data_IF_261544381138
#
_entry.id   IF_261544381138
#
_cell.length_a   1.000
_cell.length_b   1.000
_cell.length_c   1.000
_cell.angle_alpha   90.00
_cell.angle_beta   90.00
_cell.angle_gamma   90.00
#
_symmetry.space_group_name_H-M   'P 1'
#
loop_
_entity.id
_entity.type
_entity.pdbx_description
1 polymer ?
#
# COMPACT_ATOMS: atom_id res chain seq x y z
N UNK A 1 -5.52 -17.45 -24.37
CA UNK A 1 -5.31 -16.42 -23.58
C UNK A 1 -4.14 -15.30 -24.59
N UNK A 2 -5.18 -15.06 -25.76
CA UNK A 2 -4.15 -13.58 -26.76
C UNK A 2 -4.25 -12.38 -25.66
N UNK A 3 -2.82 -12.47 -25.39
CA UNK A 3 -2.48 -11.23 -24.87
C UNK A 3 -1.91 -10.27 -25.75
N UNK A 4 -2.85 -9.88 -26.30
CA UNK A 4 -3.05 -8.33 -27.18
C UNK A 4 -2.40 -7.52 -26.58
N UNK A 5 -1.06 -6.89 -26.50
CA UNK A 5 -0.46 -6.06 -25.71
C UNK A 5 -0.86 -4.88 -25.87
N UNK A 6 -1.84 -4.13 -26.83
CA UNK A 6 -2.38 -2.97 -27.11
C UNK A 6 -3.36 -2.85 -25.84
N UNK A 7 -2.86 -1.83 -24.79
CA UNK A 7 -3.07 -1.52 -24.06
C UNK A 7 -5.37 -0.94 -24.02
N UNK A 8 -6.22 -1.89 -23.62
CA UNK A 8 -7.70 -1.59 -23.63
C UNK A 8 -7.75 -1.04 -22.52
N UNK A 9 -7.21 0.26 -22.12
CA UNK A 9 -7.75 0.80 -20.90
C UNK A 9 -8.98 1.87 -21.40
N UNK A 10 -10.02 1.02 -20.26
CA UNK A 10 -11.17 1.73 -20.64
C UNK A 10 -11.50 2.63 -19.72
N UNK A 11 -10.55 3.23 -18.88
CA UNK A 11 -10.71 4.60 -18.35
C UNK A 11 -10.74 5.60 -19.06
N UNK A 12 -11.22 6.43 -19.09
CA UNK A 12 -11.78 7.38 -20.26
C UNK A 12 -10.54 8.32 -19.36
N UNK A 13 -9.35 9.34 -20.51
CA UNK A 13 -8.11 10.07 -19.93
C UNK A 13 -9.10 10.89 -19.23
N UNK A 14 -8.29 11.88 -18.18
CA UNK A 14 -8.81 12.84 -17.72
C UNK A 14 -8.02 13.63 -18.95
N UNK A 15 -8.54 14.64 -19.70
CA UNK A 15 -8.40 15.18 -20.81
C UNK A 15 -6.95 16.25 -20.11
N UNK A 16 -6.26 16.44 -21.20
CA UNK A 16 -5.09 16.82 -20.84
C UNK A 16 -3.64 16.54 -19.84
N UNK A 17 -2.42 16.51 -20.49
CA UNK A 17 -1.40 16.19 -19.56
C UNK A 17 -1.13 16.71 -18.56
N UNK A 18 -1.64 18.24 -18.27
CA UNK A 18 -1.09 19.02 -16.97
C UNK A 18 -2.31 18.21 -15.89
N UNK A 19 -3.60 17.49 -16.41
CA UNK A 19 -4.52 16.88 -15.44
C UNK A 19 -3.60 15.82 -14.56
N UNK A 20 -3.19 14.99 -15.69
CA UNK A 20 -2.33 13.50 -14.87
C UNK A 20 -1.13 14.21 -14.01
N UNK A 21 -0.14 15.37 -14.59
CA UNK A 21 0.58 15.89 -13.38
C UNK A 21 0.08 16.04 -11.79
N UNK A 22 -1.00 16.99 -12.12
CA UNK A 22 -1.69 17.23 -11.41
C UNK A 22 -2.22 16.72 -9.97
N UNK A 23 -2.99 15.64 -10.69
CA UNK A 23 -3.11 13.89 -9.50
C UNK A 23 -2.08 13.59 -9.13
N UNK A 24 -1.18 13.60 -10.17
CA UNK A 24 0.18 12.87 -9.56
C UNK A 24 1.02 13.84 -8.41
N UNK A 25 1.06 15.19 -8.83
CA UNK A 25 1.60 16.06 -7.14
C UNK A 25 0.64 16.01 -6.37
N UNK A 26 -0.54 15.90 -6.05
CA UNK A 26 -1.65 16.05 -5.14
C UNK A 26 -1.48 14.51 -4.61
N UNK A 27 -0.81 13.64 -5.36
CA UNK A 27 -1.34 12.02 -4.71
C UNK A 27 0.18 12.26 -3.84
N UNK A 28 1.18 12.75 -4.24
CA UNK A 28 2.46 13.12 -3.54
C UNK A 28 2.61 13.57 -2.15
N UNK A 29 1.87 15.12 -2.63
CA UNK A 29 1.20 15.64 -1.61
C UNK A 29 0.28 15.14 -0.01
N UNK A 30 -0.20 13.93 -0.96
CA UNK A 30 -1.21 12.88 -0.47
C UNK A 30 -0.68 12.78 0.63
N UNK A 31 -0.22 11.77 -0.29
CA UNK A 31 1.06 10.42 0.51
C UNK A 31 1.66 10.70 1.45
N UNK A 32 2.49 12.04 1.53
CA UNK A 32 3.50 12.22 2.01
C UNK A 32 3.41 13.36 3.03
N UNK A 33 2.85 15.10 2.54
CA UNK A 33 2.49 16.10 3.29
C UNK A 33 1.05 16.21 3.99
N UNK A 34 0.00 15.83 3.32
CA UNK A 34 -0.97 15.74 4.22
C UNK A 34 -1.09 15.24 5.51
N UNK A 35 -0.42 13.83 5.56
CA UNK A 35 -0.73 13.08 6.78
C UNK A 35 0.20 14.03 7.62
N UNK A 36 1.31 14.43 7.75
CA UNK A 36 2.28 15.35 8.52
C UNK A 36 1.85 17.04 8.71
N UNK A 37 1.16 17.29 7.77
CA UNK A 37 0.14 18.55 8.40
C UNK A 37 -0.78 18.33 9.52
N UNK A 38 -1.69 17.51 8.66
CA UNK A 38 -2.64 16.79 9.91
C UNK A 38 -2.17 16.56 11.24
N UNK A 39 -0.82 15.77 11.54
CA UNK A 39 -0.08 15.47 12.51
C UNK A 39 0.36 16.12 13.18
N UNK A 40 0.91 17.88 12.51
CA UNK A 40 1.36 18.56 13.44
C UNK A 40 -0.05 19.79 13.75
N UNK A 41 -0.74 19.36 13.28
CA UNK A 41 -2.07 20.52 13.48
C UNK A 41 -3.05 19.61 14.97
N UNK A 42 -3.21 18.44 14.99
CA UNK A 42 -3.85 17.60 15.83
C UNK A 42 -2.75 17.60 17.19
N UNK A 43 -1.37 17.78 17.06
CA UNK A 43 -0.67 17.83 17.88
C UNK A 43 -0.47 18.85 18.73
N UNK A 44 -1.18 20.24 18.04
CA UNK A 44 -1.00 21.52 19.07
C UNK A 44 -1.57 21.55 20.15
N UNK A 45 -3.02 20.44 19.96
CA UNK A 45 -4.08 19.74 20.59
C UNK A 45 -4.06 18.87 21.59
N UNK A 46 -3.30 18.12 21.58
CA UNK A 46 -3.03 16.77 22.52
C UNK A 46 -2.14 16.89 23.88
N UNK A 47 -3.30 16.31 24.93
CA UNK A 47 -2.13 16.55 25.80
C UNK A 47 -0.86 15.39 25.80
N UNK A 48 -0.08 15.85 27.33
CA UNK A 48 1.23 15.42 26.40
C UNK A 48 1.47 14.01 26.66
N UNK A 49 0.69 13.41 27.05
CA UNK A 49 0.28 11.87 27.19
C UNK A 49 -1.13 10.90 26.15
N UNK A 50 -0.86 11.66 25.28
CA UNK A 50 -1.55 11.05 24.20
C UNK A 50 -0.76 10.07 23.18
N UNK A 51 -1.56 8.84 22.69
CA UNK A 51 -1.06 7.71 22.07
C UNK A 51 -0.79 8.46 20.48
N UNK A 52 0.76 8.22 20.29
CA UNK A 52 0.87 9.08 19.74
C UNK A 52 1.28 8.00 18.08
N UNK A 53 1.00 6.92 17.85
CA UNK A 53 0.41 5.53 17.01
C UNK A 53 -0.97 5.95 16.82
N UNK A 54 -1.91 5.92 17.84
CA UNK A 54 -2.97 6.02 17.69
C UNK A 54 -3.17 7.11 16.26
N UNK A 55 -2.46 8.49 16.93
CA UNK A 55 -2.52 9.56 16.17
C UNK A 55 -2.48 10.17 14.83
N UNK A 56 -1.17 9.37 14.99
CA UNK A 56 -0.77 9.19 13.69
C UNK A 56 -1.22 8.76 12.53
N UNK A 57 -2.14 7.48 12.98
CA UNK A 57 -2.82 6.69 12.09
C UNK A 57 -4.42 7.72 11.88
N UNK A 58 -4.85 8.23 12.63
CA UNK A 58 -6.04 9.19 12.65
C UNK A 58 -5.37 10.47 11.39
N UNK A 59 -4.24 10.73 11.88
CA UNK A 59 -3.49 11.91 10.26
C UNK A 59 -3.23 11.48 9.68
N UNK A 60 -2.93 10.23 9.35
CA UNK A 60 -2.71 9.34 7.68
C UNK A 60 -4.02 9.20 7.27
N UNK A 61 -5.30 8.90 8.14
CA UNK A 61 -6.40 9.15 7.01
C UNK A 61 -7.51 9.57 6.81
N UNK A 62 -7.42 10.88 7.57
CA UNK A 62 -7.77 12.18 7.36
C UNK A 62 -6.69 12.89 6.02
N UNK A 63 -5.33 12.79 6.36
CA UNK A 63 -4.63 13.00 4.96
C UNK A 63 -4.97 12.31 3.67
N UNK A 64 -5.19 10.80 3.55
CA UNK A 64 -5.88 10.43 2.61
C UNK A 64 -7.19 10.81 1.98
N UNK A 65 -8.01 10.66 3.49
CA UNK A 65 -9.45 11.13 2.67
C UNK A 65 -9.62 12.56 2.09
N UNK A 66 -8.60 13.73 3.10
CA UNK A 66 -8.18 15.12 2.16
C UNK A 66 -7.94 14.91 0.51
N UNK A 67 -6.86 13.99 0.28
CA UNK A 67 -6.60 13.65 -0.66
C UNK A 67 -7.09 13.29 -1.98
N UNK A 68 -7.90 12.35 -1.46
CA UNK A 68 -9.23 11.50 -2.32
C UNK A 68 -10.26 12.76 -2.50
N UNK A 69 -10.84 13.18 -1.56
CA UNK A 69 -11.66 14.11 -1.58
C UNK A 69 -11.33 15.86 -2.83
N UNK A 70 -9.98 16.02 -2.66
CA UNK A 70 -9.47 17.00 -3.91
C UNK A 70 -9.35 16.47 -4.93
N UNK A 71 -9.37 14.61 -5.11
CA UNK A 71 -9.06 14.05 -6.85
C UNK A 71 -10.46 14.20 -7.17
N UNK A 72 -11.24 14.09 -6.38
CA UNK A 72 -12.53 14.11 -6.77
C UNK A 72 -13.34 15.11 -7.72
N UNK A 73 -12.69 16.58 -6.87
CA UNK A 73 -12.74 17.85 -7.41
C UNK A 73 -12.18 17.90 -9.21
N UNK A 74 -11.10 17.24 -9.32
CA UNK A 74 -10.42 17.08 -10.60
C UNK A 74 -11.00 15.90 -11.47
N UNK A 75 -11.27 14.96 -11.12
CA UNK A 75 -11.33 13.96 -11.69
C UNK A 75 -12.97 13.80 -12.31
N UNK A 76 -13.82 14.65 -11.77
CA UNK A 76 -14.73 14.80 -12.66
C UNK A 76 -16.52 13.49 -12.15
N UNK A 77 -17.51 14.14 -11.78
CA UNK A 77 -18.34 13.52 -11.64
C UNK A 77 -18.66 12.06 -12.08
N UNK A 78 -18.61 11.85 -13.22
CA UNK A 78 -18.73 10.74 -14.33
C UNK A 78 -18.01 9.74 -14.07
N UNK A 79 -16.29 10.26 -14.18
CA UNK A 79 -15.42 9.53 -13.99
C UNK A 79 -15.56 8.79 -12.29
N UNK A 80 -15.59 9.15 -11.10
CA UNK A 80 -15.86 9.02 -10.03
C UNK A 80 -16.99 7.69 -10.13
N UNK A 81 -17.98 8.26 -10.93
CA UNK A 81 -19.26 6.79 -11.22
C UNK A 81 -18.55 5.62 -11.90
N UNK A 82 -18.22 5.81 -12.69
CA UNK A 82 -17.49 4.83 -13.45
C UNK A 82 -16.62 3.76 -12.66
N UNK A 83 -15.97 4.50 -11.66
CA UNK A 83 -14.41 3.88 -10.49
C UNK A 83 -15.56 3.31 -9.75
N UNK A 84 -16.46 3.83 -9.25
CA UNK A 84 -17.50 3.48 -7.68
C UNK A 84 -18.10 1.97 -8.64
N UNK A 85 -18.62 2.54 -9.76
CA UNK A 85 -19.23 0.92 -10.53
C UNK A 85 -18.20 -0.45 -10.49
N UNK A 86 -17.55 -0.07 -10.91
CA UNK A 86 -15.88 -0.64 -11.00
C UNK A 86 -15.47 -1.71 -10.14
N UNK A 87 -15.87 -1.19 -8.11
CA UNK A 87 -15.81 -1.69 -7.53
C UNK A 87 -16.64 -3.49 -7.16
N UNK A 88 -18.21 -2.85 -8.00
CA UNK A 88 -19.35 -3.98 -7.95
C UNK A 88 -19.28 -4.80 -9.40
N UNK A 89 -17.99 -4.52 -10.34
CA UNK A 89 -18.64 -5.29 -11.30
C UNK A 89 -17.54 -6.88 -10.70
N UNK A 90 -18.82 -7.80 -11.38
CA UNK A 90 -18.12 -9.78 -11.29
C UNK A 90 -16.85 -9.46 -12.00
N UNK A 91 -16.91 -8.97 -13.31
CA UNK A 91 -15.56 -9.24 -14.06
C UNK A 91 -14.19 -8.32 -13.46
N UNK A 92 -14.27 -7.73 -12.60
CA UNK A 92 -13.46 -6.79 -11.85
C UNK A 92 -12.91 -7.49 -10.35
N UNK A 93 -14.06 -7.84 -9.90
CA UNK A 93 -13.68 -8.39 -8.41
C UNK A 93 -13.12 -9.86 -8.79
N UNK A 94 -13.27 -10.84 -10.07
CA UNK A 94 -12.84 -11.99 -10.37
C UNK A 94 -11.25 -11.54 -10.90
N UNK A 95 -11.21 -10.93 -11.92
CA UNK A 95 -9.89 -10.49 -12.16
C UNK A 95 -8.99 -9.89 -10.60
N UNK A 96 -9.07 -9.55 -10.18
CA UNK A 96 -9.06 -8.49 -8.68
C UNK A 96 -8.31 -10.13 -7.95
N UNK A 97 -9.11 -10.64 -7.84
CA UNK A 97 -8.98 -11.97 -6.75
C UNK A 97 -7.69 -12.83 -7.64
N UNK A 98 -7.98 -13.37 -8.90
CA UNK A 98 -6.89 -13.94 -9.66
C UNK A 98 -5.57 -12.94 -9.34
N UNK A 99 -5.78 -11.76 -9.89
CA UNK A 99 -4.16 -11.37 -9.34
C UNK A 99 -3.31 -11.26 -8.45
N UNK A 100 -4.35 -10.89 -7.46
CA UNK A 100 -4.10 -10.99 -5.55
C UNK A 100 -3.92 -12.04 -5.58
N UNK A 101 -4.07 -13.75 -5.89
CA UNK A 101 -3.12 -14.68 -5.66
C UNK A 101 -2.06 -14.52 -6.38
N UNK A 102 -1.88 -14.22 -8.01
CA UNK A 102 -0.17 -13.96 -8.60
C UNK A 102 0.52 -13.46 -7.37
N UNK A 103 -0.16 -12.09 -6.97
CA UNK A 103 0.73 -11.41 -6.24
C UNK A 103 1.34 -11.82 -4.48
N UNK A 104 0.23 -12.83 -4.33
CA UNK A 104 0.87 -13.37 -2.86
C UNK A 104 1.73 -14.14 -3.21
N UNK A 105 1.44 -15.47 -4.27
CA UNK A 105 2.56 -16.62 -4.27
C UNK A 105 3.74 -15.85 -4.86
N UNK A 106 3.29 -14.82 -5.99
CA UNK A 106 5.03 -14.36 -6.66
C UNK A 106 5.68 -13.64 -5.74
N UNK A 107 5.04 -13.09 -4.52
CA UNK A 107 6.15 -11.93 -3.67
C UNK A 107 6.74 -13.08 -2.08
N UNK A 108 6.17 -14.53 -2.42
CA UNK A 108 6.35 -15.65 -1.37
C UNK A 108 7.21 -15.87 -1.99
N UNK A 109 7.32 -16.37 -3.03
CA UNK A 109 8.35 -17.23 -4.12
C UNK A 109 9.47 -16.46 -3.85
N UNK A 110 9.61 -15.07 -4.57
CA UNK A 110 10.48 -14.10 -4.74
C UNK A 110 11.36 -14.11 -3.15
N UNK A 111 10.44 -13.82 -2.16
CA UNK A 111 10.81 -13.81 -0.85
C UNK A 111 11.83 -15.04 -0.54
N UNK A 112 11.26 -16.61 -0.81
CA UNK A 112 12.07 -17.47 -0.62
C UNK A 112 12.98 -17.71 -1.22
N UNK A 113 13.51 -17.10 -2.35
CA UNK A 113 14.52 -16.92 -3.32
C UNK A 113 15.33 -16.12 -2.83
N UNK A 114 15.17 -15.39 -2.13
CA UNK A 114 15.75 -13.55 -1.61
C UNK A 114 16.83 -14.52 -0.25
N UNK A 115 15.76 -14.96 0.24
CA UNK A 115 15.97 -15.76 1.93
C UNK A 115 17.15 -16.84 1.53
N UNK A 116 17.51 -17.83 0.63
CA UNK A 116 18.31 -18.82 0.05
C UNK A 116 19.17 -17.94 -0.19
N UNK A 117 19.45 -17.14 -1.24
CA UNK A 117 20.50 -16.61 -1.43
C UNK A 117 21.33 -15.44 -0.72
N UNK A 118 20.78 -15.02 0.23
CA UNK A 118 20.88 -13.46 0.92
C UNK A 118 20.71 -13.52 2.53
N UNK A 119 20.18 -14.81 3.41
CA UNK A 119 19.67 -14.46 4.26
C UNK A 119 18.33 -14.32 4.46
N UNK A 120 17.71 -13.97 5.34
CA UNK A 120 16.52 -13.71 5.80
C UNK A 120 16.57 -12.41 6.10
N UNK A 121 15.48 -11.30 5.62
CA UNK A 121 16.21 -9.73 6.13
C UNK A 121 16.22 -9.95 7.88
N UNK A 122 17.01 -8.70 8.20
CA UNK A 122 17.20 -8.69 9.82
C UNK A 122 15.93 -7.90 10.23
N UNK A 123 15.32 -6.93 9.13
CA UNK A 123 15.12 -5.93 9.58
C UNK A 123 13.67 -5.41 7.59
N UNK A 124 12.97 -5.16 8.35
CA UNK A 124 12.01 -4.64 7.38
C UNK A 124 10.70 -3.32 7.85
N UNK A 125 11.48 -1.93 7.77
CA UNK A 125 10.97 -0.71 8.41
C UNK A 125 9.49 -0.39 8.40
N UNK A 126 8.94 -0.99 6.56
CA UNK A 126 7.59 -0.55 6.69
C UNK A 126 6.61 -1.99 7.50
N UNK A 127 7.06 -3.22 7.13
CA UNK A 127 6.69 -4.66 7.76
C UNK A 127 6.77 -4.24 9.79
N UNK A 128 7.70 -4.06 10.21
CA UNK A 128 7.82 -3.69 11.44
C UNK A 128 7.19 -2.73 12.28
N UNK A 129 6.51 -1.74 11.64
CA UNK A 129 6.06 -0.79 11.50
C UNK A 129 4.08 -0.96 11.59
N UNK A 130 3.79 -1.93 11.02
CA UNK A 130 1.99 -2.13 10.69
C UNK A 130 2.89 -3.66 12.14
N UNK A 131 3.35 -4.24 12.29
CA UNK A 131 3.59 -5.31 13.32
C UNK A 131 3.43 -4.47 14.45
N UNK A 132 3.89 -3.51 15.09
CA UNK A 132 3.97 -2.92 15.69
C UNK A 132 2.92 -2.21 16.31
N UNK A 133 1.88 -1.63 15.54
CA UNK A 133 1.47 -0.76 15.30
C UNK A 133 -0.40 -2.03 15.37
N UNK A 134 0.07 -2.90 14.76
CA UNK A 134 -1.37 -3.72 14.73
C UNK A 134 -1.40 -4.64 16.01
N UNK A 135 -0.37 -4.57 16.97
CA UNK A 135 -0.65 -4.89 17.88
C UNK A 135 -1.30 -4.25 19.54
N UNK A 136 -1.67 -2.96 18.53
CA UNK A 136 -2.01 -1.69 19.58
C UNK A 136 -3.65 -1.53 19.05
N UNK A 137 -3.33 -1.01 17.83
CA UNK A 137 -4.91 -0.68 16.76
C UNK A 137 -4.96 -1.26 15.84
N UNK A 138 -5.26 -2.57 15.81
CA UNK A 138 -5.15 -3.19 14.57
C UNK A 138 -6.64 -3.04 13.61
N UNK A 139 -7.92 -2.59 14.20
CA UNK A 139 -8.83 -1.67 13.26
C UNK A 139 -8.13 -0.62 12.74
N UNK A 140 -7.42 0.10 13.24
CA UNK A 140 -6.69 1.39 12.14
C UNK A 140 -5.41 0.90 11.22
N UNK A 141 -5.04 0.06 11.23
CA UNK A 141 -4.31 -0.75 10.62
C UNK A 141 -4.66 -1.64 9.63
N UNK A 142 -6.12 -2.02 9.49
CA UNK A 142 -6.70 -2.84 8.60
C UNK A 142 -7.26 -1.68 7.67
N UNK A 143 -8.00 -0.36 7.96
CA UNK A 143 -8.32 0.49 7.57
C UNK A 143 -7.48 1.25 6.54
N UNK A 144 -6.49 1.40 7.12
CA UNK A 144 -5.74 2.07 6.86
C UNK A 144 -4.74 1.24 5.56
N UNK A 145 -4.31 0.90 5.93
CA UNK A 145 -3.41 -0.75 5.09
C UNK A 145 -4.21 -1.82 3.95
N UNK A 146 -5.63 -1.70 4.07
CA UNK A 146 -6.58 -2.52 3.11
C UNK A 146 -7.20 -1.33 2.46
N UNK A 147 -7.68 -0.81 2.84
CA UNK A 147 -8.55 0.53 2.23
C UNK A 147 -7.88 1.65 1.77
N UNK A 148 -7.31 2.09 2.50
CA UNK A 148 -7.06 3.30 2.55
C UNK A 148 -5.91 3.56 1.63
N UNK A 149 -4.84 3.47 2.15
CA UNK A 149 -3.49 2.61 1.19
C UNK A 149 -3.87 2.63 -0.41
N UNK A 150 -3.96 1.44 -0.48
CA UNK A 150 -4.68 0.75 -1.53
C UNK A 150 -5.03 1.85 -2.81
N UNK A 151 -6.35 2.93 -2.53
CA UNK A 151 -7.04 3.59 -3.09
C UNK A 151 -5.90 4.99 -3.56
N UNK A 152 -5.05 5.33 -2.78
CA UNK A 152 -4.35 6.40 -2.80
C UNK A 152 -2.78 5.81 -3.57
N UNK A 153 -2.50 4.90 -3.63
CA UNK A 153 -1.26 4.45 -4.43
C UNK A 153 -1.60 3.79 -5.40
N UNK A 154 -2.90 3.20 -5.76
CA UNK A 154 -3.24 2.81 -7.27
C UNK A 154 -3.84 4.43 -7.80
N UNK A 155 -3.93 5.43 -7.83
CA UNK A 155 -4.32 6.32 -8.23
C UNK A 155 -3.30 7.13 -8.73
N UNK A 156 -2.09 7.09 -7.68
CA UNK A 156 -0.94 7.62 -8.09
C UNK A 156 0.07 6.39 -9.02
N UNK A 157 -0.09 4.89 -8.67
CA UNK A 157 1.04 4.69 -9.70
C UNK A 157 -0.20 4.38 -10.51
N UNK A 158 -0.74 3.89 -10.91
CA UNK A 158 -1.35 3.42 -12.07
C UNK A 158 -2.35 4.69 -12.74
N UNK A 159 -3.25 5.44 -12.08
CA UNK A 159 -3.78 6.22 -13.67
C UNK A 159 -2.83 7.31 -13.58
N UNK A 160 -1.91 7.75 -12.25
CA UNK A 160 -1.39 9.11 -13.06
C UNK A 160 -0.24 8.67 -13.66
N UNK A 161 0.78 7.81 -13.19
CA UNK A 161 1.99 7.30 -13.98
C UNK A 161 1.86 6.56 -15.08
N UNK A 162 1.80 5.18 -14.58
CA UNK A 162 1.34 3.77 -15.70
C UNK A 162 0.80 4.65 -17.06
N UNK A 163 -0.92 4.92 -16.88
CA UNK A 163 -1.51 5.38 -17.82
C UNK A 163 -1.42 5.79 -19.00
N UNK A 164 -0.83 7.07 -18.33
CA UNK A 164 -0.75 8.22 -19.39
C UNK A 164 1.29 8.04 -20.01
N UNK A 165 1.95 7.36 -19.64
CA UNK A 165 3.16 6.77 -19.81
C UNK A 165 2.83 5.24 -21.12
N UNK A 166 2.17 4.35 -20.29
CA UNK A 166 1.70 3.20 -21.53
C UNK A 166 1.33 3.91 -22.46
N UNK A 167 0.73 4.25 -22.78
CA UNK A 167 0.17 5.33 -24.55
C UNK A 167 1.64 5.77 -25.44
N UNK A 168 2.63 5.71 -24.10
CA UNK A 168 4.01 6.53 -25.42
C UNK A 168 5.00 5.47 -25.22
N UNK A 169 4.85 4.62 -24.39
CA UNK A 169 6.52 3.81 -24.31
C UNK A 169 5.43 2.62 -23.10
N UNK A 170 5.31 1.84 -23.28
CA UNK A 170 4.45 0.51 -22.17
C UNK A 170 5.84 -0.22 -21.44
N UNK A 171 6.60 -0.30 -21.90
CA UNK A 171 7.87 -1.08 -21.23
C UNK A 171 8.29 0.24 -19.95
N UNK A 172 8.57 1.08 -20.43
CA UNK A 172 9.09 2.55 -19.51
C UNK A 172 8.31 2.67 -18.70
N UNK A 173 6.71 3.01 -18.72
CA UNK A 173 5.36 2.95 -18.09
C UNK A 173 5.80 1.73 -16.78
N UNK A 174 5.98 0.62 -17.39
CA UNK A 174 6.27 -0.87 -16.59
C UNK A 174 7.52 -0.46 -15.44
N UNK A 175 8.37 -0.12 -15.96
CA UNK A 175 9.53 0.21 -15.14
C UNK A 175 9.39 1.34 -14.06
N UNK A 176 9.18 2.55 -14.43
CA UNK A 176 9.16 3.56 -13.39
C UNK A 176 7.92 3.30 -12.82
N UNK A 177 6.83 2.67 -13.03
CA UNK A 177 5.51 2.75 -12.24
C UNK A 177 6.31 1.64 -10.81
N UNK A 178 6.76 0.52 -11.36
CA UNK A 178 7.45 -0.31 -10.66
C UNK A 178 8.38 0.15 -9.57
N UNK A 179 9.48 0.83 -9.84
CA UNK A 179 10.43 1.44 -9.25
C UNK A 179 9.94 2.61 -8.65
N UNK A 180 9.01 2.78 -8.62
CA UNK A 180 8.53 3.87 -7.94
C UNK A 180 7.60 3.95 -6.52
N UNK A 181 6.38 2.51 -7.04
CA UNK A 181 5.71 1.89 -6.13
C UNK A 181 6.77 1.19 -5.40
N UNK A 182 7.55 0.56 -5.34
CA UNK A 182 9.00 -0.10 -4.41
C UNK A 182 9.37 0.92 -3.69
N UNK A 183 9.67 2.38 -4.26
CA UNK A 183 10.60 3.22 -3.68
C UNK A 183 9.98 3.99 -2.62
N UNK A 184 9.00 4.01 -2.85
CA UNK A 184 8.10 4.74 -1.68
C UNK A 184 8.13 3.92 -0.34
N UNK A 185 8.20 2.64 -0.38
CA UNK A 185 8.21 1.77 0.73
C UNK A 185 9.92 1.68 1.89
N UNK A 186 10.33 2.46 1.25
CA UNK A 186 12.00 2.65 1.60
C UNK A 186 12.10 4.18 1.72
N UNK A 187 11.22 5.06 1.96
CA UNK A 187 10.96 6.61 2.55
C UNK A 187 11.57 6.44 4.07
N UNK A 188 10.95 5.48 4.59
CA UNK A 188 11.63 5.64 5.91
C UNK A 188 12.99 5.21 6.38
N UNK A 189 13.58 4.14 5.63
CA UNK A 189 14.69 3.42 6.05
C UNK A 189 15.64 4.25 5.48
N UNK A 190 15.70 4.99 4.42
CA UNK A 190 16.20 6.60 4.03
C UNK A 190 16.79 7.18 4.33
N UNK A 191 15.36 7.91 4.62
CA UNK A 191 15.53 9.01 6.32
C UNK A 191 15.96 8.81 7.09
N UNK A 192 15.95 7.88 7.92
CA UNK A 192 16.85 7.08 9.20
C UNK A 192 18.23 7.10 8.56
N UNK A 193 18.79 6.37 7.42
CA UNK A 193 20.04 6.61 6.80
C UNK A 193 20.79 7.94 6.46
N UNK A 194 20.08 8.75 6.12
CA UNK A 194 20.62 10.21 5.65
C UNK A 194 20.47 10.92 7.23
N UNK A 195 19.48 10.71 8.29
CA UNK A 195 19.90 11.57 9.39
C UNK A 195 20.67 10.47 10.44
N UNK A 196 21.31 9.94 9.95
CA UNK A 196 22.31 8.60 11.18
C UNK A 196 23.68 8.81 9.96
N UNK A 197 23.35 9.54 8.66
CA UNK A 197 24.98 9.21 8.08
C UNK A 197 26.12 10.04 8.60
N UNK A 198 26.08 11.35 9.08
CA UNK A 198 26.98 11.64 9.53
C UNK A 198 27.57 11.52 11.01
N UNK A 199 26.88 10.72 11.88
CA UNK A 199 27.44 10.21 13.01
C UNK A 199 27.97 9.33 13.03
N UNK A 200 29.79 9.37 13.42
CA UNK A 200 30.33 7.99 13.24
C UNK A 200 29.69 6.99 14.64
N UNK A 201 29.01 7.22 15.42
CA UNK A 201 28.64 6.16 16.43
C UNK A 201 27.28 5.22 15.75
N UNK A 202 26.56 6.22 15.40
CA UNK A 202 25.55 5.00 14.36
C UNK A 202 25.17 4.78 12.74
N UNK A 203 25.80 5.60 12.15
CA UNK A 203 25.78 5.63 10.53
C UNK A 203 26.38 4.12 10.09
N UNK A 204 26.84 3.18 10.91
CA UNK A 204 27.31 1.74 10.26
C UNK A 204 26.14 1.09 10.64
N UNK A 205 25.64 0.92 11.45
CA UNK A 205 24.34 0.90 12.00
C UNK A 205 22.96 0.85 11.07
N UNK A 206 22.79 2.22 10.58
CA UNK A 206 22.07 2.62 9.86
C UNK A 206 22.20 2.07 8.29
N UNK A 207 23.64 1.96 7.48
CA UNK A 207 23.95 1.68 6.85
C UNK A 207 23.47 0.00 6.69
N UNK A 208 24.08 -0.46 7.39
CA UNK A 208 23.62 -2.12 7.94
C UNK A 208 22.08 -2.23 7.59
N UNK A 209 21.00 -1.61 8.54
CA UNK A 209 20.18 -1.52 8.46
C UNK A 209 19.44 -1.24 7.30
N UNK A 210 19.27 -0.29 6.56
CA UNK A 210 19.41 0.36 5.15
C UNK A 210 19.21 -0.83 4.37
N UNK A 211 20.25 -1.97 4.07
CA UNK A 211 20.57 -2.73 3.30
C UNK A 211 20.12 -4.17 3.78
N UNK A 212 20.06 -4.47 5.03
CA UNK A 212 18.91 -5.16 5.05
C UNK A 212 18.03 -4.94 4.92
N UNK A 213 17.12 -3.98 4.92
CA UNK A 213 15.85 -3.56 4.75
C UNK A 213 15.72 -3.71 2.64
N UNK A 214 16.73 -3.34 2.15
CA UNK A 214 17.17 -3.31 0.75
C UNK A 214 16.97 -4.97 0.43
N UNK A 215 16.89 -6.35 0.56
CA UNK A 215 16.54 -7.42 0.53
C UNK A 215 15.33 -7.61 0.34
N UNK A 216 14.10 -6.82 0.55
CA UNK A 216 13.04 -6.98 0.66
C UNK A 216 12.40 -6.30 -0.98
N UNK A 217 13.57 -5.74 -1.28
CA UNK A 217 13.16 -4.61 -2.56
C UNK A 217 12.58 -5.81 -3.66
N UNK A 218 12.98 -6.32 -4.15
CA UNK A 218 12.40 -7.67 -5.22
C UNK A 218 10.84 -8.04 -5.03
N UNK A 219 10.56 -8.47 -3.51
CA UNK A 219 9.58 -8.42 -3.63
C UNK A 219 8.32 -7.46 -3.50
N UNK A 220 8.44 -6.17 -3.05
CA UNK A 220 7.80 -4.66 -3.59
C UNK A 220 7.96 -4.65 -5.38
N UNK A 221 8.92 -5.26 -5.77
CA UNK A 221 8.86 -4.93 -7.42
C UNK A 221 7.72 -6.20 -8.14
N UNK A 222 7.74 -7.06 -7.43
CA UNK A 222 6.71 -8.43 -8.07
C UNK A 222 5.28 -7.99 -7.54
N UNK A 223 5.13 -7.07 -6.05
CA UNK A 223 4.13 -6.57 -6.14
C UNK A 223 3.40 -5.48 -7.17
N UNK A 224 4.53 -4.69 -7.53
CA UNK A 224 4.35 -3.64 -8.06
C UNK A 224 3.69 -3.96 -9.62
N UNK A 225 4.66 -5.00 -9.89
CA UNK A 225 4.14 -5.58 -11.72
C UNK A 225 3.07 -6.13 -11.80
N UNK A 226 2.55 -7.30 -11.00
CA UNK A 226 1.25 -7.89 -10.50
C UNK A 226 0.47 -6.90 -10.62
N UNK A 227 0.22 -5.91 -10.04
CA UNK A 227 -0.78 -4.65 -9.65
C UNK A 227 -0.96 -3.83 -11.07
N UNK A 228 0.00 -3.23 -11.57
CA UNK A 228 0.50 -2.81 -12.79
C UNK A 228 -0.57 -3.86 -13.28
N UNK A 229 0.16 -5.44 -13.94
CA UNK A 229 -0.44 -5.74 -15.22
C UNK A 229 -1.99 -6.14 -14.82
N UNK A 230 -2.44 -6.17 -13.55
CA UNK A 230 -4.06 -6.35 -13.04
C UNK A 230 -4.77 -4.86 -13.57
N UNK A 231 -4.04 -3.46 -13.59
CA UNK A 231 -5.02 -2.60 -14.31
C UNK A 231 -4.54 -2.42 -16.00
N UNK A 232 -3.57 -2.60 -16.34
CA UNK A 232 -3.31 -3.13 -17.67
C UNK A 232 -3.87 -4.13 -18.64
N UNK A 233 -4.30 -5.44 -18.20
CA UNK A 233 -4.85 -6.87 -18.64
C UNK A 233 -6.42 -6.52 -18.71
N UNK A 234 -7.23 -5.49 -17.29
CA UNK A 234 -8.68 -4.87 -17.40
C UNK A 234 -8.90 -3.56 -17.86
N UNK A 235 -7.82 -2.37 -18.01
CA UNK A 235 -7.80 -0.94 -18.31
C UNK A 235 -8.97 -0.84 -17.02
N UNK A 236 -9.42 -1.08 -15.79
CA UNK A 236 -9.84 -0.42 -14.81
C UNK A 236 -9.01 -0.20 -13.23
N UNK A 237 -9.60 1.27 -12.99
CA UNK A 237 -8.47 1.37 -11.88
C UNK A 237 -9.11 0.71 -10.77
N UNK A 238 -10.58 0.35 -10.65
CA UNK A 238 -10.93 -0.30 -9.53
C UNK A 238 -10.80 -1.90 -9.32
N UNK A 239 -10.02 -2.60 -10.58
CA UNK A 239 -9.93 -4.15 -10.34
C UNK A 239 -8.24 -3.84 -9.62
N UNK A 240 -7.22 -2.79 -10.22
CA UNK A 240 -5.97 -2.63 -9.89
C UNK A 240 -6.18 -2.67 -7.39
N UNK A 241 -6.71 -1.48 -7.56
CA UNK A 241 -7.65 -1.14 -5.82
C UNK A 241 -8.16 -2.59 -5.19
N UNK A 242 -9.12 -2.83 -6.19
CA UNK A 242 -9.36 -4.34 -5.15
C UNK A 242 -8.26 -5.42 -5.21
N UNK A 243 -7.12 -5.52 -6.27
CA UNK A 243 -6.22 -6.64 -6.32
C UNK A 243 -5.15 -6.05 -5.15
N UNK A 244 -5.06 -5.06 -5.40
CA UNK A 244 -4.11 -4.14 -4.09
C UNK A 244 -5.05 -4.43 -2.65
N UNK A 245 -5.88 -4.52 -2.30
CA UNK A 245 -6.65 -4.31 -1.12
C UNK A 245 -6.76 -5.64 -0.61
N UNK A 246 -6.78 -7.27 -1.73
CA UNK A 246 -7.03 -8.16 -1.52
C UNK A 246 -5.62 -8.87 -1.02
N UNK A 247 -4.29 -8.32 -1.48
CA UNK A 247 -2.99 -8.77 -1.10
C UNK A 247 -2.90 -8.45 0.00
N UNK A 248 -3.35 -6.84 -0.03
CA UNK A 248 -3.17 -6.47 1.74
C UNK A 248 -3.78 -6.94 2.67
N UNK A 249 -5.14 -7.73 2.33
CA UNK A 249 -6.02 -8.31 3.27
C UNK A 249 -5.23 -9.87 4.09
N UNK A 250 -5.05 -10.34 2.87
CA UNK A 250 -4.13 -11.43 2.85
C UNK A 250 -2.89 -11.46 3.80
N UNK A 251 -2.25 -10.64 3.49
CA UNK A 251 -0.91 -9.99 4.68
C UNK A 251 -1.34 -9.70 6.35
N UNK A 252 -2.23 -8.81 6.19
CA UNK A 252 -2.66 -8.75 7.71
C UNK A 252 -3.79 -10.04 8.24
N UNK A 253 -4.14 -10.62 7.48
CA UNK A 253 -4.83 -11.61 8.09
C UNK A 253 -3.69 -12.64 8.23
N UNK A 254 -2.71 -13.17 8.03
CA UNK A 254 -1.51 -13.82 8.04
C UNK A 254 -0.52 -13.41 9.24
N UNK A 255 -0.66 -11.92 9.39
CA UNK A 255 0.14 -11.20 10.92
C UNK A 255 -1.03 -11.89 11.70
N UNK A 256 -1.99 -11.41 11.78
CA UNK A 256 -3.13 -12.03 12.37
C UNK A 256 -2.64 -13.55 13.24
N UNK A 257 -3.07 -14.01 12.05
CA UNK A 257 -2.47 -15.84 12.45
C UNK A 257 -1.52 -15.87 13.18
N UNK A 258 -0.32 -14.95 12.62
CA UNK A 258 0.84 -15.68 13.23
C UNK A 258 0.99 -15.03 14.55
N UNK A 259 0.40 -13.55 14.86
CA UNK A 259 0.65 -13.18 16.33
C UNK A 259 -0.45 -13.92 17.24
N UNK A 260 -1.52 -14.08 16.86
CA UNK A 260 -2.74 -14.54 17.80
C UNK A 260 -3.18 -16.11 17.94
N UNK A 261 -3.19 -16.62 16.71
CA UNK A 261 -3.64 -17.93 16.49
C UNK A 261 -2.50 -18.82 17.07
N UNK A 262 -0.95 -18.67 17.04
CA UNK A 262 0.41 -19.40 16.71
C UNK A 262 0.92 -19.05 18.71
N UNK A 263 0.42 -18.42 18.78
CA UNK A 263 1.07 -17.98 20.29
C UNK A 263 0.04 -18.55 20.97
N UNK A 264 -1.43 -18.64 21.36
CA UNK A 264 -2.21 -18.99 21.72
C UNK A 264 -2.70 -21.09 21.63
N UNK A 265 -2.03 -21.34 20.34
CA UNK A 265 -1.39 -22.97 20.38
C UNK A 265 -0.78 -23.69 21.82
N UNK A 266 -0.25 -22.77 22.16
CA UNK A 266 0.53 -23.10 23.26
C UNK A 266 -0.37 -23.60 24.44
N UNK A 267 -1.37 -21.84 24.58
CA UNK A 267 -2.43 -21.86 25.83
C UNK A 267 -3.48 -22.39 25.13
N UNK A 268 -4.52 -23.42 25.38
CA UNK A 268 -5.55 -24.04 25.00
C UNK A 268 -7.15 -23.33 25.12
N UNK A 269 -6.89 -22.05 25.87
CA UNK A 269 -8.10 -21.44 26.14
C UNK A 269 -8.31 -20.13 25.35
N UNK A 270 -7.82 -19.54 25.04
CA UNK A 270 -7.90 -18.25 24.02
C UNK A 270 -8.07 -18.24 22.47
N UNK A 271 -8.29 -19.19 21.75
CA UNK A 271 -8.34 -19.43 20.51
C UNK A 271 -9.98 -18.92 20.08
N UNK A 272 -10.50 -19.54 20.58
CA UNK A 272 -12.35 -19.07 20.38
C UNK A 272 -12.34 -17.45 20.90
N UNK A 273 -11.51 -16.67 22.41
CA UNK A 273 -11.55 -15.37 22.43
C UNK A 273 -11.05 -14.26 21.52
N UNK A 274 -9.83 -15.03 20.92
CA UNK A 274 -8.74 -14.28 19.79
C UNK A 274 -10.00 -14.28 18.66
N UNK A 275 -10.87 -14.85 18.18
CA UNK A 275 -11.92 -14.89 17.05
C UNK A 275 -12.76 -14.31 17.54
N UNK A 276 -13.49 -14.50 18.38
CA UNK A 276 -14.47 -13.58 19.03
C UNK A 276 -14.20 -11.83 18.89
N UNK A 277 -13.15 -11.60 19.19
CA UNK A 277 -12.17 -10.16 19.55
C UNK A 277 -11.89 -9.71 17.96
N UNK A 278 -11.51 -11.05 16.88
CA UNK A 278 -11.50 -10.18 15.35
C UNK A 278 -12.63 -10.00 14.81
N UNK A 279 -13.90 -10.62 15.48
CA UNK A 279 -15.33 -10.86 14.77
C UNK A 279 -16.05 -9.09 15.33
N UNK A 280 -15.49 -9.08 16.86
CA UNK A 280 -16.51 -7.82 17.27
C UNK A 280 -15.57 -6.46 17.01
N UNK A 281 -13.93 -6.16 16.20
CA UNK A 281 -13.70 -5.61 15.40
C UNK A 281 -13.74 -5.52 14.17
N UNK A 282 -14.29 -6.06 13.38
CA UNK A 282 -14.90 -6.23 12.01
C UNK A 282 -16.17 -5.88 12.02
N UNK A 283 -17.02 -5.98 13.33
CA UNK A 283 -18.64 -5.38 13.18
C UNK A 283 -18.44 -3.73 13.79
N UNK A 284 -17.10 -3.36 14.14
CA UNK A 284 -17.17 -1.94 14.79
C UNK A 284 -17.07 -1.33 13.55
N UNK A 285 -16.10 -1.26 12.44
CA UNK A 285 -15.67 -1.26 10.91
C UNK A 285 -16.87 -1.11 10.12
N UNK A 286 -17.87 -2.09 10.60
CA UNK A 286 -19.51 -1.86 9.25
C UNK A 286 -20.29 -1.03 10.09
#
# INVERSE_FOLDING_TARGET
>A
MDFDFKAHIEDKPIEGFQSNILVLIIGLLGMFIFPNIVAIAIGMFLPQDFDLVFWSYIAQLVGYGLYVAILFLFIGKDRIINILKGFISGRNIKTAVIFAFFAYFGSMLINMIVTMLFGAPDSNANQDSLNSSFLTHPGLVVLLAVIFAPIVEELVFRYSIFRPLAKKNKVLAYIITMLGFAGIHFVSSVSVLLMELDDPATSSTAITTFLEDLKTLPVYLVGAFVLTLAYDANGNIATSILTHAFYNASQVLLMFISMYLLEDLTNSSSVIESFTNLFEYIKLLI
#
